data_IF_424754701348
#
_entry.id   IF_424754701348
#
_cell.length_a   1.000
_cell.length_b   1.000
_cell.length_c   1.000
_cell.angle_alpha   90.00
_cell.angle_beta   90.00
_cell.angle_gamma   90.00
#
_symmetry.space_group_name_H-M   'P 1'
#
loop_
_entity.id
_entity.type
_entity.pdbx_description
1 polymer ?
#
# COMPACT_ATOMS: atom_id res chain seq x y z
N UNK A 1 5.93 -13.85 5.41
CA UNK A 1 4.95 -12.90 6.15
C UNK A 1 4.20 -12.63 5.33
N UNK A 2 2.87 -11.96 6.08
CA UNK A 2 1.91 -11.26 5.32
C UNK A 2 1.54 -10.00 6.21
N UNK A 3 1.35 -9.16 5.08
CA UNK A 3 0.77 -7.39 5.41
C UNK A 3 -0.54 -7.45 5.57
N UNK A 4 -1.07 -7.00 6.86
CA UNK A 4 -2.40 -6.51 7.06
C UNK A 4 -2.67 -5.16 6.88
N UNK A 5 -3.86 -5.18 5.88
CA UNK A 5 -4.38 -3.86 5.52
C UNK A 5 -5.94 -3.53 6.69
N UNK A 6 -5.42 -1.93 7.15
CA UNK A 6 -7.09 -2.18 7.23
C UNK A 6 -7.61 -0.41 6.73
N UNK A 7 -8.92 -0.37 6.26
CA UNK A 7 -9.08 0.67 5.98
C UNK A 7 -10.47 1.20 6.73
N UNK A 8 -10.44 1.99 6.83
CA UNK A 8 -11.76 2.80 7.85
C UNK A 8 -12.47 4.24 6.89
N UNK A 9 -14.03 3.85 7.06
CA UNK A 9 -14.63 5.13 6.53
C UNK A 9 -15.66 5.16 6.81
N UNK A 10 -16.20 5.61 7.75
CA UNK A 10 -17.46 6.18 8.51
C UNK A 10 -17.75 5.30 9.18
N UNK A 11 -18.64 4.16 9.29
CA UNK A 11 -18.73 3.41 10.24
C UNK A 11 -18.77 1.68 9.93
N UNK A 12 -17.49 2.30 8.54
CA UNK A 12 -17.30 0.85 7.46
C UNK A 12 -15.85 0.37 8.04
N UNK A 13 -15.40 -1.10 8.40
CA UNK A 13 -13.85 -1.31 8.48
C UNK A 13 -13.86 -2.62 7.35
N UNK A 14 -13.03 -2.35 6.14
CA UNK A 14 -12.59 -3.28 5.57
C UNK A 14 -11.07 -4.26 5.97
N UNK A 15 -10.46 -5.18 6.25
CA UNK A 15 -9.43 -5.77 6.25
C UNK A 15 -9.02 -6.80 5.64
N UNK A 16 -7.74 -6.38 5.01
CA UNK A 16 -7.22 -7.43 3.98
C UNK A 16 -5.82 -8.17 4.45
N UNK A 17 -5.39 -9.18 3.98
CA UNK A 17 -4.07 -9.75 4.26
C UNK A 17 -3.77 -10.17 2.69
N UNK A 18 -2.65 -9.83 2.46
CA UNK A 18 -1.48 -10.46 1.29
C UNK A 18 0.05 -10.39 1.49
N UNK A 19 0.26 -11.30 1.13
CA UNK A 19 2.18 -11.94 1.12
C UNK A 19 2.68 -10.73 0.29
N UNK A 20 2.51 -10.04 -0.30
CA UNK A 20 2.71 -9.19 -1.38
C UNK A 20 2.73 -7.39 -1.30
N UNK A 21 3.83 -6.94 -0.71
CA UNK A 21 3.89 -5.70 -0.28
C UNK A 21 3.14 -4.88 -1.88
N UNK A 22 3.46 -4.85 -2.77
CA UNK A 22 2.61 -4.31 -3.76
C UNK A 22 1.60 -3.92 -3.88
N UNK A 23 0.83 -5.75 -3.77
CA UNK A 23 -0.26 -5.86 -3.71
C UNK A 23 -0.99 -5.25 -2.94
N UNK A 24 -0.37 -5.28 -1.60
CA UNK A 24 -1.10 -4.55 -0.41
C UNK A 24 -1.13 -2.69 -0.35
N UNK A 25 0.14 -2.55 -1.23
CA UNK A 25 0.30 -0.87 -1.50
C UNK A 25 -1.05 -0.45 -2.32
N UNK A 26 -0.97 -1.29 -3.31
CA UNK A 26 -1.93 -1.25 -4.30
C UNK A 26 -3.49 -0.74 -4.11
N UNK A 27 -3.65 -1.90 -3.44
CA UNK A 27 -5.26 -2.09 -2.62
C UNK A 27 -5.37 -0.42 -1.66
N UNK A 28 -3.94 -0.39 -1.02
CA UNK A 28 -4.01 0.76 -0.02
C UNK A 28 -4.25 2.26 -0.87
N UNK A 29 -3.70 2.47 -1.89
CA UNK A 29 -4.23 3.52 -2.41
C UNK A 29 -4.97 3.66 -3.46
N UNK A 30 -5.53 2.51 -3.77
CA UNK A 30 -7.30 2.64 -4.44
C UNK A 30 -8.21 2.93 -3.42
N UNK A 31 -8.09 2.11 -2.33
CA UNK A 31 -8.87 2.78 -0.93
C UNK A 31 -8.63 3.90 -0.61
N UNK A 32 -7.42 4.75 -0.53
CA UNK A 32 -7.23 6.03 -0.35
C UNK A 32 -7.50 7.07 -1.14
N UNK A 33 -7.92 6.84 -2.64
CA UNK A 33 -8.34 7.78 -3.32
C UNK A 33 -9.55 7.68 -3.36
N UNK A 34 -10.13 6.27 -2.82
CA UNK A 34 -12.25 6.86 -2.62
C UNK A 34 -12.31 7.14 -0.76
N UNK A 35 -11.40 7.52 -0.36
CA UNK A 35 -11.48 8.75 0.75
C UNK A 35 -11.52 8.18 1.83
N UNK A 36 -10.87 6.54 1.95
CA UNK A 36 -10.71 5.57 2.82
C UNK A 36 -9.42 5.92 3.69
N UNK A 37 -9.66 5.81 5.01
CA UNK A 37 -7.99 5.89 5.87
C UNK A 37 -7.84 4.71 6.00
N UNK A 38 -6.70 4.51 5.51
CA UNK A 38 -5.98 3.54 5.38
C UNK A 38 -4.67 3.13 6.05
N UNK A 39 -4.57 1.96 6.72
CA UNK A 39 -3.31 1.59 7.70
C UNK A 39 -2.48 0.26 7.05
N UNK A 40 -1.77 -0.06 6.97
CA UNK A 40 -0.83 -0.92 6.74
C UNK A 40 0.11 -1.69 7.63
N UNK A 41 -0.14 -2.85 8.47
CA UNK A 41 0.90 -3.44 9.18
C UNK A 41 1.94 -4.43 8.48
N UNK A 42 3.35 -4.36 8.71
CA UNK A 42 3.98 -5.79 8.24
C UNK A 42 3.76 -6.72 9.04
N UNK A 43 4.56 -7.66 9.11
CA UNK A 43 5.18 -8.84 9.72
C UNK A 43 5.63 -8.77 11.24
N UNK A 44 6.56 -7.43 10.91
CA UNK A 44 7.07 -7.29 12.71
C UNK A 44 5.89 -6.08 13.64
N UNK A 45 5.17 -6.01 12.87
CA UNK A 45 4.19 -5.61 13.58
C UNK A 45 4.10 -3.84 13.23
N UNK A 46 5.08 -3.25 12.20
CA UNK A 46 5.35 -1.71 11.64
C UNK A 46 4.09 -1.54 11.78
N UNK A 47 3.51 -0.25 11.56
CA UNK A 47 2.25 0.06 11.43
C UNK A 47 2.77 1.39 10.06
N UNK A 48 2.15 1.69 8.88
CA UNK A 48 2.24 2.80 7.83
C UNK A 48 0.99 3.04 7.48
N UNK A 49 1.08 4.55 7.06
CA UNK A 49 0.55 5.04 5.68
C UNK A 49 0.71 4.76 4.55
N UNK A 50 -0.42 4.60 3.58
CA UNK A 50 -0.08 4.37 2.21
C UNK A 50 1.48 4.70 1.49
N UNK A 51 1.41 6.43 1.79
CA UNK A 51 2.57 7.11 1.35
C UNK A 51 4.44 6.03 2.15
N UNK A 52 4.12 6.48 3.37
CA UNK A 52 5.12 5.75 4.21
C UNK A 52 5.39 4.31 3.80
N UNK A 53 4.71 3.66 3.55
CA UNK A 53 4.52 2.20 3.41
C UNK A 53 5.42 2.16 1.77
N UNK A 54 5.27 3.30 0.88
CA UNK A 54 5.65 2.97 -1.03
C UNK A 54 7.22 3.68 -0.10
N UNK A 55 7.30 4.29 0.55
CA UNK A 55 8.62 4.59 0.96
C UNK A 55 9.50 3.20 0.98
N UNK A 56 9.01 3.25 2.05
CA UNK A 56 9.17 1.78 2.44
C UNK A 56 9.62 0.27 1.97
N UNK A 57 8.86 0.19 0.90
CA UNK A 57 9.05 -0.62 -0.40
C UNK A 57 9.89 -0.26 -1.30
N UNK A 58 10.03 0.90 -1.51
CA UNK A 58 10.83 1.85 -2.89
C UNK A 58 12.32 1.45 -1.65
N UNK A 59 12.54 1.90 -0.94
CA UNK A 59 13.68 2.00 -0.49
C UNK A 59 14.33 0.25 -0.07
N UNK A 60 13.39 -0.67 -0.26
CA UNK A 60 13.76 -2.40 0.09
C UNK A 60 14.13 -3.08 -1.04
N UNK A 61 14.24 -2.54 -2.33
CA UNK A 61 13.95 -2.43 -3.99
C UNK A 61 15.32 -1.78 -4.65
N UNK A 62 15.43 -2.32 -5.76
CA UNK A 62 16.24 -1.54 -6.66
C UNK A 62 15.85 -0.32 -7.38
N UNK A 63 14.60 -0.44 -7.83
CA UNK A 63 13.81 0.64 -8.89
C UNK A 63 12.83 1.01 -7.78
N UNK A 64 12.41 2.18 -7.94
CA UNK A 64 11.28 2.91 -6.79
C UNK A 64 10.14 2.59 -7.32
N UNK A 65 8.96 2.28 -6.72
CA UNK A 65 7.68 1.89 -6.92
C UNK A 65 7.64 3.29 -7.46
N UNK A 66 7.82 4.73 -7.38
CA UNK A 66 6.76 5.52 -8.10
C UNK A 66 7.38 5.63 -9.32
N UNK A 67 8.93 5.27 -10.21
CA UNK A 67 9.03 5.23 -11.34
C UNK A 67 8.94 3.59 -12.04
N UNK A 68 8.29 2.79 -11.17
CA UNK A 68 7.49 1.91 -11.90
C UNK A 68 6.25 2.11 -12.34
N UNK A 69 5.10 3.23 -11.35
CA UNK A 69 4.00 3.52 -11.61
C UNK A 69 3.73 4.51 -12.89
N UNK A 70 5.00 5.01 -13.12
CA UNK A 70 5.19 6.20 -13.96
C UNK A 70 5.35 5.51 -15.24
N UNK A 71 6.39 4.17 -15.56
CA UNK A 71 6.67 3.96 -16.88
C UNK A 71 5.08 2.62 -16.99
N UNK A 72 4.59 2.17 -16.50
CA UNK A 72 3.20 1.74 -16.94
C UNK A 72 2.21 2.84 -16.98
N UNK A 73 2.55 3.91 -16.97
CA UNK A 73 1.31 5.27 -16.88
C UNK A 73 1.70 6.29 -18.72
N UNK A 74 3.70 5.83 -18.80
CA UNK A 74 3.05 6.64 -20.18
C UNK A 74 3.02 6.11 -21.20
N UNK A 75 2.47 7.01 -22.73
CA UNK A 75 1.64 6.57 -23.78
C UNK A 75 3.33 5.59 -24.10
N UNK A 76 2.87 4.38 -25.20
CA UNK A 76 3.66 3.53 -26.22
C UNK A 76 3.99 4.12 -27.37
#
# INVERSE_FOLDING_TARGET
MAYKMIAARDNQTLTRERSSAYIVLANARALASQGWQVKITDGEGKQFGPAEFEDFVSAKHKTPVRAIAEALTAPV
#
